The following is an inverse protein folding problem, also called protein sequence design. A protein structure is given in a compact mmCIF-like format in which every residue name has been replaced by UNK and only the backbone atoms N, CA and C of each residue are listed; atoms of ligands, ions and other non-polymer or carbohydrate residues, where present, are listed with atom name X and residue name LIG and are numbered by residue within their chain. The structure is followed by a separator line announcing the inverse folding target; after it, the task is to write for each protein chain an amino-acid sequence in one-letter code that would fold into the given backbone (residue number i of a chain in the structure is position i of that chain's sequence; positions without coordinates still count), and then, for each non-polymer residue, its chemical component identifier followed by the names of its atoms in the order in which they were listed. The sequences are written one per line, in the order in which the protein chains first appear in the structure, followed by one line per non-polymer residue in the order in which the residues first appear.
data_IF_528713052917
#
_entry.id   IF_528713052917
#
_cell.length_a   1.000
_cell.length_b   1.000
_cell.length_c   1.000
_cell.angle_alpha   90.00
_cell.angle_beta   90.00
_cell.angle_gamma   90.00
#
_symmetry.space_group_name_H-M   'P 1'
#
loop_
_entity.id
_entity.type
_entity.pdbx_description
1 polymer ?
#
# COMPACT_ATOMS: atom_id res chain seq x y z
N UNK A 1 12.01 -21.13 -25.12
CA UNK A 1 13.05 -22.01 -24.21
C UNK A 1 13.17 -21.07 -23.43
N UNK A 2 13.70 -19.42 -23.66
CA UNK A 2 14.12 -19.16 -22.14
C UNK A 2 12.65 -18.62 -20.39
N UNK A 3 11.46 -18.55 -20.86
CA UNK A 3 10.19 -18.37 -19.67
C UNK A 3 10.48 -19.70 -18.83
N UNK A 4 10.59 -20.78 -19.36
CA UNK A 4 10.46 -22.17 -18.88
C UNK A 4 11.62 -22.08 -17.58
N UNK A 5 12.71 -21.29 -17.59
CA UNK A 5 14.00 -21.51 -16.94
C UNK A 5 13.60 -20.20 -16.01
N UNK A 6 12.66 -19.31 -16.30
CA UNK A 6 12.49 -18.38 -15.21
C UNK A 6 11.64 -18.56 -14.44
N UNK A 7 10.40 -19.40 -14.45
CA UNK A 7 9.53 -20.12 -13.81
C UNK A 7 10.12 -21.30 -13.03
N UNK A 8 11.29 -21.97 -13.31
CA UNK A 8 11.82 -22.60 -12.10
C UNK A 8 12.56 -22.11 -11.02
N UNK A 9 13.53 -21.11 -11.53
CA UNK A 9 14.03 -20.21 -10.92
C UNK A 9 13.53 -19.01 -9.58
N UNK A 10 12.33 -18.68 -10.32
CA UNK A 10 11.22 -18.38 -8.95
C UNK A 10 10.12 -18.79 -8.19
N UNK A 11 10.65 -20.07 -7.96
CA UNK A 11 9.61 -21.09 -7.28
C UNK A 11 10.39 -21.11 -5.97
N UNK A 12 9.54 -20.00 -4.95
CA UNK A 12 9.43 -19.47 -3.72
C UNK A 12 9.45 -20.71 -2.94
N UNK A 13 10.71 -20.83 -1.81
CA UNK A 13 10.65 -22.05 -0.58
C UNK A 13 9.60 -22.10 0.56
N UNK A 14 9.14 -22.83 0.67
CA UNK A 14 7.99 -23.54 1.64
C UNK A 14 8.38 -22.49 2.73
N UNK A 15 7.48 -21.45 3.26
CA UNK A 15 8.08 -20.70 4.42
C UNK A 15 7.28 -21.00 5.52
N UNK A 16 7.73 -20.26 6.64
CA UNK A 16 6.80 -20.67 8.09
C UNK A 16 6.12 -19.58 8.37
N UNK A 17 5.29 -18.92 7.08
CA UNK A 17 4.60 -17.61 7.39
C UNK A 17 3.69 -17.64 8.57
N UNK A 18 4.08 -16.38 9.36
CA UNK A 18 3.36 -16.64 10.87
C UNK A 18 2.25 -15.68 11.15
N UNK A 19 2.23 -15.29 9.59
CA UNK A 19 0.60 -14.38 9.49
C UNK A 19 -0.26 -15.08 9.94
N UNK A 20 -0.82 -16.37 10.11
CA UNK A 20 -1.63 -17.62 11.03
C UNK A 20 -1.88 -16.67 12.03
N UNK A 21 -0.94 -16.67 13.14
CA UNK A 21 -1.44 -15.24 13.79
C UNK A 21 -2.40 -13.78 14.14
N UNK A 22 -2.60 -13.84 12.96
CA UNK A 22 -3.11 -12.17 12.90
C UNK A 22 -4.36 -12.48 12.50
N UNK A 23 -5.33 -11.05 12.37
CA UNK A 23 -6.40 -11.09 11.75
C UNK A 23 -6.19 -11.50 10.13
N UNK A 24 -7.57 -12.11 9.65
CA UNK A 24 -7.51 -12.55 8.31
C UNK A 24 -8.89 -12.16 7.47
N UNK A 25 -8.73 -11.63 6.09
CA UNK A 25 -9.60 -11.05 5.74
C UNK A 25 -9.84 -11.42 4.42
N UNK A 26 -10.69 -11.86 3.72
CA UNK A 26 -10.70 -12.11 2.93
C UNK A 26 -10.28 -11.28 1.58
N UNK A 27 -11.06 -10.84 1.74
CA UNK A 27 -11.09 -9.48 0.62
C UNK A 27 -10.58 -7.72 1.49
N UNK A 28 -10.22 -7.33 0.79
CA UNK A 28 -9.51 -5.54 1.31
C UNK A 28 -11.17 -5.00 1.61
N UNK A 29 -12.08 -4.99 1.14
CA UNK A 29 -13.66 -4.73 1.93
C UNK A 29 -14.26 -5.11 2.92
N UNK A 30 -13.60 -6.50 3.67
CA UNK A 30 -13.96 -7.45 4.24
C UNK A 30 -12.96 -5.91 5.72
N UNK A 31 -11.35 -6.17 5.65
CA UNK A 31 -10.74 -5.47 6.41
C UNK A 31 -11.26 -3.68 6.23
N UNK A 32 -11.39 -3.12 5.29
CA UNK A 32 -12.69 -2.25 5.97
C UNK A 32 -13.20 -1.75 6.48
N UNK A 33 -14.24 -2.48 6.87
CA UNK A 33 -15.77 -3.17 7.28
C UNK A 33 -15.02 -3.06 8.86
N UNK A 34 -14.10 -4.40 8.90
CA UNK A 34 -13.39 -4.04 10.55
C UNK A 34 -13.08 -2.76 10.88
N UNK A 35 -12.15 -2.39 10.19
CA UNK A 35 -11.30 -0.77 10.67
C UNK A 35 -12.21 -0.04 10.78
N UNK A 36 -13.01 -0.07 10.04
CA UNK A 36 -14.38 1.05 10.75
C UNK A 36 -15.04 0.64 11.83
N UNK A 37 -15.47 -0.33 12.16
CA UNK A 37 -15.86 -1.08 13.65
C UNK A 37 -15.23 -0.60 14.71
N UNK A 38 -13.76 -1.30 14.22
CA UNK A 38 -12.49 -0.65 15.16
C UNK A 38 -12.47 1.01 15.66
N UNK A 39 -12.65 1.70 14.75
CA UNK A 39 -12.66 3.21 15.08
C UNK A 39 -14.61 3.75 15.38
N UNK A 40 -14.92 3.13 15.36
CA UNK A 40 -16.46 3.45 14.85
C UNK A 40 -16.25 4.88 16.60
N UNK A 41 -16.12 5.13 17.56
CA UNK A 41 -15.72 5.84 18.50
C UNK A 41 -15.83 7.26 17.75
N UNK A 42 -14.51 7.27 16.98
CA UNK A 42 -14.64 8.87 16.05
C UNK A 42 -13.70 9.69 17.45
N UNK A 43 -13.29 10.82 16.87
CA UNK A 43 -12.50 11.72 17.50
C UNK A 43 -11.43 11.14 17.48
N UNK A 44 -10.50 11.84 18.70
CA UNK A 44 -9.51 11.50 19.35
C UNK A 44 -8.67 9.85 19.20
N UNK A 45 -10.26 8.94 19.44
CA UNK A 45 -9.79 7.73 19.28
C UNK A 45 -8.78 6.46 18.28
N UNK A 46 -7.74 6.43 18.82
CA UNK A 46 -6.78 5.52 18.43
C UNK A 46 -6.16 4.39 18.47
N UNK A 47 -6.37 3.31 17.67
CA UNK A 47 -6.08 2.58 18.13
C UNK A 47 -4.95 2.07 17.49
N UNK A 48 -3.78 1.16 18.76
CA UNK A 48 -2.27 0.98 18.38
C UNK A 48 -1.95 -0.50 17.62
N UNK A 49 -0.97 -0.25 16.34
CA UNK A 49 -0.36 -1.58 16.15
C UNK A 49 -1.20 -2.45 15.58
N UNK A 50 -1.89 -2.14 14.63
CA UNK A 50 -3.18 -2.79 14.43
C UNK A 50 -2.32 -3.81 12.71
N UNK A 51 -2.53 -5.19 12.98
CA UNK A 51 -1.95 -5.58 12.17
C UNK A 51 -2.85 -6.87 11.27
N UNK A 52 -3.56 -6.87 9.89
CA UNK A 52 -4.12 -7.56 9.39
C UNK A 52 -3.42 -8.31 8.22
N UNK A 53 -4.52 -9.24 7.37
CA UNK A 53 -3.73 -10.10 6.26
C UNK A 53 -5.12 -9.86 5.09
N UNK A 54 -4.88 -9.51 3.96
CA UNK A 54 -5.51 -9.38 3.42
C UNK A 54 -5.42 -10.59 2.02
N UNK A 55 -6.49 -11.86 2.10
CA UNK A 55 -5.62 -13.16 0.99
C UNK A 55 -5.91 -12.85 -0.37
N UNK A 56 -7.73 -11.95 -0.96
CA UNK A 56 -7.28 -11.31 -2.44
C UNK A 56 -7.17 -10.27 -2.23
N UNK A 57 -6.11 -9.57 -3.04
CA UNK A 57 -5.57 -8.23 -3.30
C UNK A 57 -6.60 -8.27 -5.05
N UNK A 58 -7.46 -9.11 -5.47
CA UNK A 58 -7.90 -8.56 -7.14
C UNK A 58 -9.09 -8.16 -6.64
N UNK A 59 -9.59 -7.93 -5.24
CA UNK A 59 -10.78 -7.37 -5.06
C UNK A 59 -11.39 -5.82 -5.18
N UNK A 60 -11.72 -5.00 -5.55
CA UNK A 60 -11.54 -3.56 -5.86
C UNK A 60 -12.85 -3.60 -5.06
N UNK A 61 -12.95 -2.34 -4.22
CA UNK A 61 -14.18 -1.36 -3.66
C UNK A 61 -14.33 -0.61 -3.60
N UNK A 62 -15.59 0.34 -3.50
CA UNK A 62 -15.90 1.32 -3.48
C UNK A 62 -16.37 2.14 -2.50
N UNK A 63 -16.47 3.11 -2.07
CA UNK A 63 -17.19 4.02 -0.81
C UNK A 63 -17.65 5.28 -1.22
N UNK A 64 -18.43 5.92 -1.00
CA UNK A 64 -19.48 7.12 -1.33
C UNK A 64 -17.69 8.29 -1.81
N UNK A 65 -17.35 8.35 -0.48
CA UNK A 65 -15.56 9.14 -0.44
C UNK A 65 -14.84 8.94 -1.34
N UNK A 66 -14.53 7.51 -1.58
CA UNK A 66 -13.96 7.05 -2.80
C UNK A 66 -14.41 5.84 -4.29
N UNK A 67 -15.15 7.23 -5.15
CA UNK A 67 -15.90 6.45 -6.22
C UNK A 67 -14.38 5.71 -7.17
N UNK A 68 -14.98 4.98 -7.76
CA UNK A 68 -14.06 4.23 -9.20
C UNK A 68 -12.86 5.17 -9.87
N UNK A 69 -13.50 6.61 -10.39
CA UNK A 69 -12.86 7.78 -10.57
C UNK A 69 -12.07 8.41 -9.86
N UNK A 70 -11.98 8.16 -8.29
CA UNK A 70 -11.18 9.47 -7.65
C UNK A 70 -10.01 8.24 -7.62
N UNK A 71 -10.86 6.95 -7.15
CA UNK A 71 -9.65 5.67 -6.81
C UNK A 71 -8.50 5.87 -8.04
N UNK A 72 -9.03 6.00 -9.05
CA UNK A 72 -8.19 5.33 -10.55
C UNK A 72 -7.11 6.75 -10.26
N UNK A 73 -7.94 8.03 -10.56
CA UNK A 73 -7.49 9.83 -10.45
C UNK A 73 -5.67 9.40 -9.32
N UNK A 74 -6.03 8.78 -8.42
CA UNK A 74 -5.21 8.62 -6.66
C UNK A 74 -4.16 7.88 -7.18
N UNK A 75 -4.35 6.83 -7.58
CA UNK A 75 -3.65 5.38 -8.55
C UNK A 75 -2.87 5.58 -9.57
N UNK A 76 -3.31 6.66 -10.66
CA UNK A 76 -2.36 7.26 -11.51
C UNK A 76 -1.22 8.12 -10.67
N UNK A 77 -1.83 9.26 -9.96
CA UNK A 77 -0.78 9.89 -9.72
C UNK A 77 0.08 9.11 -8.65
N UNK A 78 0.08 8.35 -7.68
CA UNK A 78 0.97 7.62 -6.81
C UNK A 78 1.76 6.76 -7.88
N UNK A 79 1.38 6.41 -8.56
CA UNK A 79 2.22 5.17 -9.46
C UNK A 79 3.15 5.95 -10.59
N UNK A 80 2.88 7.32 -10.23
CA UNK A 80 3.93 8.40 -11.58
C UNK A 80 3.32 7.87 -12.94
N UNK A 81 1.69 7.72 -12.70
CA UNK A 81 1.14 7.63 -14.89
C UNK A 81 0.36 9.10 -14.74
N UNK A 82 0.27 8.92 -16.39
CA UNK A 82 -0.54 10.35 -16.55
C UNK A 82 -1.64 10.05 -16.58
N UNK A 83 -1.93 11.16 -16.08
CA UNK A 83 -3.38 11.96 -15.80
C UNK A 83 -3.90 13.26 -16.45
N UNK A 84 -5.07 13.30 -16.44
CA UNK A 84 -5.82 14.50 -17.04
C UNK A 84 -6.05 15.78 -15.67
N UNK A 85 -5.65 17.34 -16.55
CA UNK A 85 -6.07 18.24 -15.55
C UNK A 85 -7.52 18.22 -14.97
N UNK A 86 -8.34 17.72 -16.03
CA UNK A 86 -10.01 17.88 -15.84
C UNK A 86 -9.98 16.86 -14.33
N UNK A 87 -9.06 15.35 -14.59
CA UNK A 87 -9.74 14.33 -13.68
C UNK A 87 -8.69 15.00 -12.09
N UNK A 88 -7.85 15.78 -12.35
CA UNK A 88 -7.00 16.30 -11.08
C UNK A 88 -8.19 17.53 -10.61
N UNK A 89 -8.74 18.32 -11.39
CA UNK A 89 -9.58 19.20 -11.10
C UNK A 89 -10.96 18.51 -10.19
N UNK A 90 -11.41 17.51 -10.59
CA UNK A 90 -12.66 16.72 -10.38
C UNK A 90 -11.93 15.93 -8.80
N UNK A 91 -11.23 15.20 -9.05
CA UNK A 91 -11.09 14.27 -7.69
C UNK A 91 -10.37 14.61 -6.91
N UNK A 92 -8.81 15.86 -7.08
CA UNK A 92 -8.12 16.44 -6.02
C UNK A 92 -9.03 16.89 -4.85
N UNK A 93 -9.21 16.31 -3.65
CA UNK A 93 -9.46 17.05 -2.86
C UNK A 93 -8.98 16.74 -1.46
N UNK A 94 -8.83 17.61 -0.49
CA UNK A 94 -7.92 17.65 0.98
C UNK A 94 -8.42 16.15 1.27
N UNK A 95 -9.59 15.93 1.88
CA UNK A 95 -10.98 15.50 2.39
C UNK A 95 -10.22 13.79 2.44
N UNK A 96 -9.40 13.40 0.83
CA UNK A 96 -9.27 12.19 0.10
C UNK A 96 -7.87 12.27 0.45
N UNK A 97 -7.40 12.71 1.72
CA UNK A 97 -5.86 12.33 2.35
C UNK A 97 -4.69 13.33 1.63
N UNK A 98 -4.96 14.32 1.08
CA UNK A 98 -4.12 15.67 0.94
C UNK A 98 -2.69 15.10 0.41
N UNK A 99 -1.71 16.11 1.21
CA UNK A 99 -0.16 16.15 0.82
C UNK A 99 0.52 14.60 1.51
N UNK A 100 -0.17 14.20 2.68
CA UNK A 100 -0.03 12.81 3.47
C UNK A 100 0.27 11.88 2.50
N UNK A 101 -1.07 11.54 1.54
CA UNK A 101 -1.06 10.75 0.67
C UNK A 101 -0.68 10.67 -0.93
N UNK A 102 0.17 11.66 -0.79
CA UNK A 102 0.74 11.79 -2.06
C UNK A 102 2.70 11.11 -2.17
N UNK A 103 2.31 9.77 -2.60
CA UNK A 103 3.74 8.61 -2.86
C UNK A 103 4.19 9.52 -3.90
N UNK A 104 4.25 10.07 -5.19
CA UNK A 104 4.44 10.33 -6.26
C UNK A 104 6.03 10.00 -6.72
N UNK A 105 6.88 10.76 -5.86
CA UNK A 105 8.28 11.04 -5.80
C UNK A 105 9.33 9.87 -6.12
N UNK A 106 9.91 9.58 -7.32
CA UNK A 106 10.70 8.53 -7.76
C UNK A 106 10.07 7.26 -7.59
N UNK A 107 8.41 7.12 -8.29
CA UNK A 107 7.49 5.66 -7.70
C UNK A 107 7.91 4.91 -8.81
N UNK A 108 7.82 5.53 -9.88
CA UNK A 108 8.26 4.47 -11.31
C UNK A 108 9.73 3.94 -11.20
N UNK A 109 11.38 4.72 -10.61
CA UNK A 109 12.18 3.85 -10.31
C UNK A 109 12.24 3.15 -9.42
N UNK A 110 11.45 3.31 -8.05
CA UNK A 110 11.44 2.08 -7.22
C UNK A 110 10.71 1.13 -7.55
N UNK A 111 9.42 1.23 -8.20
CA UNK A 111 8.72 0.08 -8.74
C UNK A 111 9.78 -0.75 -9.61
N UNK A 112 10.83 -0.07 -10.25
CA UNK A 112 11.19 -1.25 -11.66
C UNK A 112 12.87 -1.54 -10.79
N UNK A 113 13.08 -0.94 -9.64
CA UNK A 113 14.72 -1.61 -9.04
C UNK A 113 13.85 -2.72 -8.05
N UNK A 114 12.73 -2.82 -7.46
CA UNK A 114 12.44 -3.96 -7.00
C UNK A 114 11.96 -5.12 -7.91
N UNK A 115 10.99 -4.90 -9.44
CA UNK A 115 10.88 -5.75 -10.12
C UNK A 115 12.56 -6.08 -10.85
N UNK A 116 13.37 -5.35 -11.09
CA UNK A 116 14.99 -5.80 -11.59
C UNK A 116 15.60 -6.95 -10.17
N UNK A 117 15.61 -6.90 -8.81
CA UNK A 117 15.86 -7.56 -7.96
C UNK A 117 15.40 -8.52 -7.37
N UNK A 118 13.43 -8.80 -8.12
CA UNK A 118 13.22 -10.08 -7.72
C UNK A 118 13.70 -10.81 -9.10
N UNK A 119 13.71 -10.31 -10.11
CA UNK A 119 14.13 -11.02 -11.13
C UNK A 119 15.44 -11.84 -10.95
N UNK A 120 16.45 -10.70 -10.43
CA UNK A 120 17.71 -11.36 -9.98
C UNK A 120 17.92 -12.41 -8.74
N UNK A 121 17.38 -11.49 -7.61
CA UNK A 121 17.49 -12.29 -6.62
C UNK A 121 15.78 -12.78 -6.20
N UNK A 122 15.33 -13.66 -6.02
CA UNK A 122 13.82 -14.39 -6.00
C UNK A 122 13.80 -14.19 -4.84
N UNK A 123 14.88 -14.16 -3.89
CA UNK A 123 15.11 -14.74 -2.45
C UNK A 123 15.34 -13.34 -1.67
N UNK A 124 15.57 -11.86 -2.18
CA UNK A 124 15.99 -10.91 -1.68
C UNK A 124 14.65 -10.59 -0.82
N UNK A 125 15.65 -10.06 0.45
CA UNK A 125 15.21 -9.33 1.53
C UNK A 125 15.19 -7.94 1.19
N UNK A 126 15.61 -7.09 0.02
CA UNK A 126 15.86 -6.22 -0.05
C UNK A 126 14.74 -5.30 -1.14
N UNK A 127 14.08 -5.79 -1.80
CA UNK A 127 12.77 -5.75 -2.33
C UNK A 127 12.20 -4.67 -1.88
N UNK A 128 12.41 -3.33 -1.49
CA UNK A 128 11.37 -2.56 -0.79
C UNK A 128 11.36 -1.25 -1.57
N UNK A 129 10.17 -0.79 -1.51
CA UNK A 129 9.33 0.44 -1.75
C UNK A 129 9.50 1.61 -0.74
N UNK A 130 10.80 2.40 -0.45
CA UNK A 130 10.61 3.17 0.57
C UNK A 130 9.91 4.36 0.39
N UNK A 131 9.01 5.17 1.05
CA UNK A 131 8.51 6.37 1.11
C UNK A 131 8.56 7.09 2.16
N UNK A 132 9.62 7.92 1.98
CA UNK A 132 10.60 8.64 2.85
C UNK A 132 9.69 9.92 3.38
N UNK A 133 10.42 10.11 4.80
CA UNK A 133 9.65 11.50 5.29
C UNK A 133 10.03 13.05 4.57
N UNK A 134 11.00 12.82 3.81
CA UNK A 134 12.17 13.86 4.06
C UNK A 134 13.05 13.37 2.64
N UNK A 135 13.55 13.65 1.55
CA UNK A 135 15.58 13.14 0.82
C UNK A 135 16.53 12.90 2.05
N UNK A 136 16.09 13.54 3.03
CA UNK A 136 17.29 13.77 4.02
C UNK A 136 16.97 12.82 5.24
N UNK A 137 15.93 12.00 5.25
CA UNK A 137 15.85 11.39 6.92
C UNK A 137 15.15 11.96 7.24
N UNK A 138 14.97 11.41 8.63
CA UNK A 138 14.34 12.02 10.39
C UNK A 138 14.98 13.29 10.63
N UNK A 139 16.29 13.74 11.01
CA UNK A 139 16.72 14.80 10.69
C UNK A 139 16.15 16.09 10.36
N UNK A 140 15.92 15.98 9.36
CA UNK A 140 15.10 17.72 8.33
C UNK A 140 13.98 17.24 8.21
N UNK A 141 13.25 16.28 9.23
CA UNK A 141 11.70 16.13 9.05
C UNK A 141 10.91 17.53 9.69
N UNK A 142 9.94 18.14 9.13
CA UNK A 142 9.28 19.32 9.81
C UNK A 142 8.08 18.18 9.89
N UNK A 143 7.77 18.38 10.94
CA UNK A 143 6.19 17.68 11.06
C UNK A 143 5.02 18.59 11.60
N UNK A 144 4.96 19.57 11.33
CA UNK A 144 4.15 20.49 10.63
C UNK A 144 4.15 20.54 8.95
N UNK A 145 4.90 20.45 8.26
CA UNK A 145 4.87 19.92 6.86
C UNK A 145 3.62 18.76 6.59
N UNK A 146 2.96 18.06 6.28
CA UNK A 146 1.85 17.46 5.92
C UNK A 146 2.44 16.27 4.92
N UNK A 147 2.89 17.35 3.96
CA UNK A 147 3.70 16.58 2.86
C UNK A 147 4.72 15.91 3.21
N UNK A 148 5.62 15.75 4.43
CA UNK A 148 6.43 15.29 4.59
C UNK A 148 6.78 14.20 5.76
N UNK A 149 5.03 14.51 6.14
CA UNK A 149 4.32 13.13 7.27
C UNK A 149 3.84 12.15 6.32
N UNK A 150 4.29 11.33 5.31
CA UNK A 150 3.52 10.89 4.82
C UNK A 150 2.88 8.88 5.54
N UNK A 151 1.62 8.51 5.35
CA UNK A 151 1.33 7.62 6.20
C UNK A 151 1.88 6.47 5.95
N UNK A 152 1.87 5.85 4.37
CA UNK A 152 2.64 4.71 4.68
C UNK A 152 4.12 5.17 4.41
N UNK A 153 4.93 4.27 4.96
CA UNK A 153 6.52 4.39 4.89
C UNK A 153 6.75 3.34 3.72
N UNK A 154 7.05 2.38 3.92
CA UNK A 154 7.31 1.15 3.29
C UNK A 154 6.69 -0.03 2.89
N UNK A 155 6.43 -0.35 1.61
CA UNK A 155 6.49 -1.88 1.08
C UNK A 155 7.40 -2.75 0.73
N UNK A 156 6.83 -3.85 1.28
CA UNK A 156 8.17 -4.79 1.59
C UNK A 156 7.95 -5.60 0.34
N UNK A 157 8.33 -6.15 -0.68
CA UNK A 157 7.72 -7.00 -1.46
C UNK A 157 8.31 -8.89 -1.56
N UNK A 158 7.99 -9.25 -2.05
CA UNK A 158 8.81 -10.85 -1.57
C UNK A 158 8.30 -12.30 -2.36
N UNK A 159 8.31 -12.79 -2.76
CA UNK A 159 7.89 -14.15 -3.32
C UNK A 159 8.19 -15.41 -2.63
N UNK A 160 6.74 -16.04 -2.36
CA UNK A 160 7.09 -17.00 -1.35
C UNK A 160 5.51 -17.58 -1.86
N UNK A 161 5.67 -18.70 -2.38
CA UNK A 161 4.58 -19.94 -2.60
C UNK A 161 4.41 -19.35 -4.11
N UNK A 162 5.64 -19.27 -4.83
CA UNK A 162 5.25 -19.06 -5.84
C UNK A 162 4.14 -17.86 -6.50
N UNK A 163 3.95 -16.78 -5.49
CA UNK A 163 3.27 -15.97 -5.17
C UNK A 163 4.15 -14.59 -4.95
N UNK A 164 3.60 -13.45 -5.90
CA UNK A 164 4.11 -11.88 -5.12
C UNK A 164 3.23 -11.94 -4.13
N UNK A 165 4.05 -11.58 -2.98
CA UNK A 165 3.47 -10.94 -1.48
C UNK A 165 3.99 -9.91 -0.80
N UNK A 166 3.20 -8.97 -0.60
CA UNK A 166 3.73 -7.62 -0.02
C UNK A 166 3.55 -7.22 1.82
N UNK A 167 4.28 -6.70 2.35
CA UNK A 167 4.11 -6.19 3.54
C UNK A 167 3.92 -4.65 3.71
N UNK A 168 2.91 -3.98 3.82
CA UNK A 168 2.67 -2.54 3.97
C UNK A 168 3.10 -2.23 5.44
N UNK A 169 3.90 -0.84 5.55
CA UNK A 169 4.15 -0.81 6.99
C UNK A 169 3.83 1.01 6.56
N UNK A 170 2.85 1.45 7.53
CA UNK A 170 1.91 2.43 7.80
C UNK A 170 2.17 2.70 9.29
N UNK A 171 2.73 4.54 9.08
CA UNK A 171 2.73 4.84 10.08
C UNK A 171 1.50 5.34 11.06
N UNK A 172 0.79 5.51 10.16
CA UNK A 172 -1.31 5.71 10.39
C UNK A 172 -1.90 6.02 9.43
N UNK A 173 -2.95 4.97 9.76
CA UNK A 173 -4.34 4.83 8.66
C UNK A 173 -5.76 5.28 9.20
N UNK A 174 -6.17 6.23 7.93
CA UNK A 174 -7.19 6.62 8.60
C UNK A 174 -8.23 5.85 7.84
N UNK A 175 -9.31 5.65 8.55
CA UNK A 175 -10.11 4.17 8.07
C UNK A 175 -10.95 4.15 6.81
N UNK A 176 -11.08 5.80 6.89
CA UNK A 176 -12.20 6.53 5.60
C UNK A 176 -11.23 6.72 4.77
N UNK A 177 -9.73 6.80 4.52
CA UNK A 177 -8.79 6.59 3.49
C UNK A 177 -8.54 5.48 2.90
N UNK A 178 -8.61 4.80 3.93
CA UNK A 178 -8.14 3.16 3.54
C UNK A 178 -8.25 2.51 2.00
N UNK A 179 -9.28 3.03 1.90
CA UNK A 179 -9.89 2.14 0.23
C UNK A 179 -9.27 3.10 -1.14
N UNK A 180 -8.54 4.25 -0.86
CA UNK A 180 -7.83 5.34 -1.61
C UNK A 180 -6.16 3.98 -1.39
N UNK A 181 -5.66 4.37 -0.49
CA UNK A 181 -3.91 3.39 -0.14
C UNK A 181 -4.14 2.16 -0.28
N UNK A 182 -5.27 0.70 0.08
CA UNK A 182 -5.69 -0.16 -0.72
C UNK A 182 -5.70 -0.50 -2.07
N UNK A 183 -6.45 0.17 -2.86
CA UNK A 183 -6.42 0.67 -4.12
C UNK A 183 -5.11 0.49 -4.98
N UNK A 184 -4.23 1.69 -4.34
CA UNK A 184 -3.13 1.88 -4.31
C UNK A 184 -2.14 0.57 -4.91
N UNK A 185 -2.26 0.11 -3.57
CA UNK A 185 -1.16 -0.85 -3.12
C UNK A 185 -1.59 -1.96 -4.38
N UNK A 186 -2.88 -2.78 -4.33
CA UNK A 186 -3.71 -3.57 -5.37
C UNK A 186 -3.12 -3.14 -7.05
N UNK A 187 -3.27 -2.18 -7.01
CA UNK A 187 -2.75 -1.55 -8.61
C UNK A 187 -1.07 -1.90 -8.95
N UNK A 188 -0.15 -1.34 -7.50
CA UNK A 188 1.10 -1.55 -7.74
C UNK A 188 1.56 -2.89 -7.43
N UNK A 189 1.04 -3.91 -7.05
CA UNK A 189 1.07 -5.72 -6.99
C UNK A 189 0.81 -6.28 -8.26
N UNK A 190 -0.64 -5.77 -8.72
CA UNK A 190 -0.66 -6.66 -9.90
C UNK A 190 0.23 -6.17 -11.16
N UNK A 191 0.62 -4.88 -10.91
CA UNK A 191 1.68 -4.55 -12.08
C UNK A 191 3.14 -5.17 -11.64
N UNK A 192 3.80 -4.81 -10.43
CA UNK A 192 4.61 -6.24 -10.47
C UNK A 192 4.31 -7.50 -10.45
N UNK A 193 3.63 -8.04 -10.64
CA UNK A 193 3.37 -9.55 -10.60
C UNK A 193 2.96 -9.88 -12.07
N UNK A 194 2.41 -8.76 -12.58
CA UNK A 194 2.64 -9.03 -14.27
C UNK A 194 3.56 -9.18 -15.00
N UNK A 195 4.80 -7.89 -14.44
CA UNK A 195 6.14 -7.81 -14.93
C UNK A 195 7.17 -8.89 -14.38
N UNK A 196 6.76 -9.71 -13.29
CA UNK A 196 7.32 -10.98 -12.82
C UNK A 196 6.61 -12.14 -13.48
N UNK A 197 5.41 -12.17 -14.30
CA UNK A 197 4.50 -13.34 -14.45
C UNK A 197 4.31 -14.27 -13.05
N UNK A 198 4.17 -13.20 -12.08
CA UNK A 198 3.31 -14.21 -10.96
C UNK A 198 2.08 -13.88 -10.48
N UNK A 199 1.70 -14.79 -10.16
CA UNK A 199 -0.01 -14.57 -8.88
C UNK A 199 0.61 -13.60 -7.81
N UNK A 200 -0.49 -12.28 -7.33
CA UNK A 200 -0.37 -12.01 -6.51
C UNK A 200 -1.22 -12.90 -5.24
N UNK A 201 -0.12 -12.72 -4.40
CA UNK A 201 -1.02 -13.73 -3.16
C UNK A 201 -0.86 -12.32 -1.85
N UNK A 202 -0.57 -12.60 -0.59
CA UNK A 202 -1.17 -12.14 0.28
C UNK A 202 -0.68 -10.71 0.63
N UNK A 203 -1.73 -9.70 1.28
CA UNK A 203 -1.03 -8.51 1.89
C UNK A 203 -0.84 -8.18 3.08
N UNK A 204 -0.14 -8.12 3.78
CA UNK A 204 0.13 -7.64 5.01
C UNK A 204 0.00 -6.14 5.53
N UNK A 205 -1.22 -5.42 6.26
CA UNK A 205 -0.91 -4.42 6.56
C UNK A 205 -1.04 -4.05 8.25
N UNK A 206 0.22 -3.39 8.35
CA UNK A 206 0.68 -2.72 9.52
C UNK A 206 0.55 -1.84 9.89
N UNK A 207 -0.43 -1.13 10.74
CA UNK A 207 -0.75 0.07 11.06
C UNK A 207 -0.40 0.36 12.63
N UNK A 208 0.68 1.65 12.72
CA UNK A 208 1.03 1.69 13.81
C UNK A 208 0.20 2.74 14.89
N UNK A 209 -0.91 3.62 13.98
CA UNK A 209 -2.25 4.33 14.41
C UNK A 209 -2.80 4.58 13.50
N UNK A 210 -4.23 3.35 14.10
CA UNK A 210 -5.51 3.62 13.33
C UNK A 210 -6.62 4.57 13.93
N UNK A 211 -7.39 5.67 13.12
CA UNK A 211 -8.30 5.92 13.60
C UNK A 211 -9.39 6.44 12.41
N UNK A 212 -10.72 7.02 13.03
CA UNK A 212 -11.42 7.18 11.80
C UNK A 212 -11.77 8.78 11.28
N UNK A 213 -11.04 9.55 12.09
CA UNK A 213 -11.20 11.02 11.53
C UNK A 213 -9.96 11.52 11.22
N UNK A 214 -9.98 12.59 10.30
CA UNK A 214 -8.83 13.35 10.36
C UNK A 214 -9.24 14.55 11.01
N UNK A 215 -9.75 15.06 11.77
CA UNK A 215 -9.78 16.26 12.89
C UNK A 215 -9.24 15.93 14.36
N UNK A 216 -8.30 14.46 14.24
CA UNK A 216 -7.74 14.38 15.30
C UNK A 216 -6.33 15.45 14.84
N UNK A 217 -6.44 16.73 15.39
CA UNK A 217 -5.59 17.86 15.49
C UNK A 217 -4.01 17.63 15.86
N UNK A 218 -3.74 16.54 15.81
CA UNK A 218 -2.48 15.63 16.61
C UNK A 218 -2.18 14.53 15.46
N UNK A 219 -1.60 15.46 14.44
CA UNK A 219 -1.03 14.17 13.75
C UNK A 219 0.50 14.71 13.67
#
# INVERSE_FOLDING_TARGET
MRASVLRLALRGSPSRNLNVGYPRFRTSEDMYKHLRGLTEQGGDFTVRNFVGVIEDMTHRFETPLFPAGALDFYTKKNMGWPYTQEESDKWQMEERGGEQGDYRDGMQEKIANVIACLKSEPRSKRAIIPIPFSSEGSKTVDWTNKGQTKCCRELHLYIEDSQLKCTGILRMQNANIFPKNIHFFQTLLLHVGSELELPVGEYTHWISNLCFDRDAISC
#
